data_IF_578359321153
#
_entry.id   IF_578359321153
#
_cell.length_a   1.000
_cell.length_b   1.000
_cell.length_c   1.000
_cell.angle_alpha   90.00
_cell.angle_beta   90.00
_cell.angle_gamma   90.00
#
_symmetry.space_group_name_H-M   'P 1'
#
loop_
_entity.id
_entity.type
_entity.pdbx_description
1 polymer ?
#
# COMPACT_ATOMS: atom_id res chain seq x y z
N UNK A 1 5.04 10.73 -24.96
CA UNK A 1 3.64 9.97 -24.46
C UNK A 1 3.38 10.31 -23.37
N UNK A 2 1.79 11.18 -23.73
CA UNK A 2 1.63 11.24 -22.48
C UNK A 2 1.10 10.39 -21.26
N UNK A 3 1.42 8.91 -21.30
CA UNK A 3 1.53 7.85 -20.25
C UNK A 3 2.82 8.06 -19.27
N UNK A 4 4.25 8.26 -20.06
CA UNK A 4 5.01 8.74 -19.61
C UNK A 4 5.40 10.04 -18.61
N UNK A 5 4.41 10.97 -19.46
CA UNK A 5 4.02 12.01 -18.75
C UNK A 5 3.08 11.98 -17.01
N UNK A 6 2.81 11.18 -17.26
CA UNK A 6 1.60 10.96 -15.88
C UNK A 6 2.53 9.99 -15.07
N UNK A 7 3.42 9.15 -15.80
CA UNK A 7 4.20 8.03 -14.43
C UNK A 7 5.11 9.13 -14.13
N UNK A 8 5.49 9.89 -14.88
CA UNK A 8 7.21 10.73 -13.88
C UNK A 8 6.40 11.72 -12.98
N UNK A 9 4.93 12.42 -13.53
CA UNK A 9 4.24 13.41 -12.32
C UNK A 9 3.87 12.38 -11.09
N UNK A 10 3.19 11.30 -11.37
CA UNK A 10 2.86 10.03 -10.29
C UNK A 10 4.51 10.09 -9.24
N UNK A 11 5.58 9.39 -10.14
CA UNK A 11 6.56 9.23 -9.04
C UNK A 11 6.95 10.64 -8.35
N UNK A 12 7.01 11.82 -9.40
CA UNK A 12 7.17 12.85 -8.24
C UNK A 12 6.60 13.30 -7.20
N UNK A 13 5.02 12.76 -7.68
CA UNK A 13 3.64 13.16 -5.89
C UNK A 13 4.72 11.63 -5.09
N UNK A 14 4.51 10.65 -5.54
CA UNK A 14 5.19 10.05 -4.20
C UNK A 14 6.11 10.02 -3.88
N UNK A 15 7.45 10.70 -4.50
CA UNK A 15 8.46 11.46 -4.14
C UNK A 15 8.22 12.14 -2.80
N UNK A 16 7.51 13.15 -2.61
CA UNK A 16 7.02 14.66 -2.13
C UNK A 16 6.56 14.11 -1.09
N UNK A 17 5.36 13.00 -0.89
CA UNK A 17 4.60 12.75 -0.51
C UNK A 17 4.94 11.91 0.55
N UNK A 18 5.74 10.63 0.01
CA UNK A 18 6.12 9.49 0.97
C UNK A 18 6.33 9.72 2.66
N UNK A 19 7.59 11.01 2.55
CA UNK A 19 8.10 11.30 3.67
C UNK A 19 6.60 12.19 4.66
N UNK A 20 6.03 12.40 3.98
CA UNK A 20 4.81 13.10 5.22
C UNK A 20 3.83 11.91 5.36
N UNK A 21 3.89 11.07 4.34
CA UNK A 21 2.96 9.98 4.99
C UNK A 21 3.43 8.67 5.86
N UNK A 22 5.11 8.92 6.16
CA UNK A 22 5.78 7.96 7.16
C UNK A 22 5.80 8.41 8.22
N UNK A 23 5.79 10.18 8.28
CA UNK A 23 5.60 10.39 9.75
C UNK A 23 3.97 10.71 9.82
N UNK A 24 3.42 10.79 9.22
CA UNK A 24 1.97 10.22 9.68
C UNK A 24 1.80 8.99 9.98
N UNK A 25 2.42 8.02 9.47
CA UNK A 25 2.13 6.05 10.03
C UNK A 25 3.34 6.29 11.29
N UNK A 26 4.32 7.15 11.54
CA UNK A 26 4.79 7.34 12.84
C UNK A 26 3.96 7.53 13.70
N UNK A 27 3.28 8.99 13.46
CA UNK A 27 2.55 9.59 14.71
C UNK A 27 1.12 8.36 15.16
N UNK A 28 0.78 7.71 13.98
CA UNK A 28 -0.67 6.43 14.45
C UNK A 28 -0.19 5.52 15.41
N UNK A 29 1.12 5.14 15.05
CA UNK A 29 1.77 4.27 16.63
C UNK A 29 1.85 4.84 17.40
N UNK A 30 2.55 6.12 17.98
CA UNK A 30 2.94 6.80 18.99
C UNK A 30 1.10 7.19 19.35
N UNK A 31 0.46 7.66 18.80
CA UNK A 31 -1.20 7.75 19.24
C UNK A 31 -1.86 6.85 20.13
N UNK A 32 -1.91 5.45 19.34
CA UNK A 32 -1.94 4.16 19.75
C UNK A 32 -1.67 3.55 21.06
N UNK A 33 -0.18 4.07 21.17
CA UNK A 33 0.72 3.94 22.32
C UNK A 33 -0.15 4.95 23.83
N UNK A 34 0.01 5.91 22.74
CA UNK A 34 -0.77 7.15 24.17
C UNK A 34 -1.82 6.59 24.71
N UNK A 35 -2.80 6.24 23.84
CA UNK A 35 -4.34 6.05 23.73
C UNK A 35 -4.69 4.73 25.04
N UNK A 36 -3.55 3.79 24.56
CA UNK A 36 -3.08 2.95 25.58
C UNK A 36 -2.89 3.00 27.12
N UNK A 37 -2.06 4.38 27.39
CA UNK A 37 -1.52 4.70 28.40
C UNK A 37 -2.63 5.43 28.88
N UNK A 38 -3.25 5.95 28.26
CA UNK A 38 -4.42 7.16 28.76
C UNK A 38 -5.92 6.61 29.00
N UNK A 39 -5.95 5.08 29.03
CA UNK A 39 -7.23 4.43 28.67
C UNK A 39 -7.86 4.79 27.54
N UNK A 40 -8.20 5.38 26.38
CA UNK A 40 -8.51 6.04 24.98
C UNK A 40 -8.95 5.21 23.99
N UNK A 41 -8.96 4.11 24.10
CA UNK A 41 -8.70 2.89 23.19
C UNK A 41 -9.32 3.14 21.77
N UNK A 42 -10.55 3.92 22.20
CA UNK A 42 -11.93 3.89 21.36
C UNK A 42 -11.35 4.88 19.80
N UNK A 43 -10.72 5.73 19.71
CA UNK A 43 -10.44 6.79 19.01
C UNK A 43 -9.51 6.17 18.31
N UNK A 44 -8.31 5.69 18.68
CA UNK A 44 -6.78 5.26 18.31
C UNK A 44 -6.96 3.76 17.04
N UNK A 45 -8.36 3.06 17.94
CA UNK A 45 -9.06 2.38 17.13
C UNK A 45 -9.67 2.39 15.94
N UNK A 46 -10.85 3.35 16.04
CA UNK A 46 -11.05 3.79 14.71
C UNK A 46 -9.93 4.13 13.74
N UNK A 47 -8.90 4.84 14.13
CA UNK A 47 -7.87 6.00 13.02
C UNK A 47 -7.63 4.31 12.16
N UNK A 48 -6.91 3.90 13.56
CA UNK A 48 -6.16 3.03 12.92
C UNK A 48 -6.88 1.43 11.86
N UNK A 49 -7.95 1.50 11.86
CA UNK A 49 -9.23 0.71 11.42
C UNK A 49 -8.93 1.07 9.66
N UNK A 50 -9.28 2.81 9.87
CA UNK A 50 -9.41 3.72 9.12
C UNK A 50 -7.93 3.22 7.95
N UNK A 51 -7.02 3.77 8.81
CA UNK A 51 -5.84 3.49 8.06
C UNK A 51 -5.71 1.90 7.37
N UNK A 52 -5.87 1.24 8.26
CA UNK A 52 -5.70 -0.31 7.15
C UNK A 52 -6.85 -0.35 6.44
N UNK A 53 -8.34 -0.03 6.57
CA UNK A 53 -8.98 0.00 5.26
C UNK A 53 -8.65 0.76 3.93
N UNK A 54 -8.10 1.86 4.21
CA UNK A 54 -7.67 2.81 2.67
C UNK A 54 -5.84 2.20 2.34
N UNK A 55 -5.23 1.42 2.92
CA UNK A 55 -4.20 0.93 2.36
C UNK A 55 -4.56 -0.71 1.56
N UNK A 56 -5.24 -0.61 1.99
CA UNK A 56 -5.72 -1.99 1.57
C UNK A 56 -6.21 -1.61 0.43
N UNK A 57 -7.37 -0.88 0.33
CA UNK A 57 -8.32 -0.44 -0.77
C UNK A 57 -7.35 0.42 -2.05
N UNK A 58 -6.40 1.16 -1.30
CA UNK A 58 -5.16 1.52 -2.36
C UNK A 58 -4.63 0.59 -2.94
N UNK A 59 -4.20 -0.27 -2.28
CA UNK A 59 -3.49 -1.90 -3.11
C UNK A 59 -4.22 -2.40 -4.11
N UNK A 60 -5.70 -2.42 -3.50
CA UNK A 60 -6.23 -2.87 -4.58
C UNK A 60 -6.95 -2.20 -5.82
N UNK A 61 -7.26 -0.81 -5.83
CA UNK A 61 -7.29 -0.11 -7.22
C UNK A 61 -5.81 0.18 -8.22
N UNK A 62 -4.80 -0.15 -6.80
CA UNK A 62 -3.66 0.22 -7.57
C UNK A 62 -3.01 -1.06 -8.74
N UNK A 63 -3.64 -2.09 -7.81
CA UNK A 63 -3.27 -3.61 -8.58
C UNK A 63 -4.05 -3.85 -9.83
N UNK A 64 -5.46 -3.40 -9.81
CA UNK A 64 -6.65 -3.54 -11.09
C UNK A 64 -5.91 -2.57 -12.02
N UNK A 65 -5.57 -1.12 -11.69
CA UNK A 65 -5.45 -0.03 -12.46
C UNK A 65 -3.64 -0.95 -13.35
N UNK A 66 -3.24 -1.19 -13.00
CA UNK A 66 -2.04 -1.91 -13.38
C UNK A 66 -2.19 -3.26 -14.53
N UNK A 67 -3.49 -4.00 -14.08
CA UNK A 67 -3.82 -5.18 -14.73
C UNK A 67 -4.42 -4.52 -15.94
N UNK A 68 -5.14 -3.45 -15.65
CA UNK A 68 -5.94 -2.69 -16.97
C UNK A 68 -4.83 -2.26 -18.13
N UNK A 69 -4.28 -1.75 -17.44
CA UNK A 69 -3.19 -0.91 -18.35
C UNK A 69 -2.50 -1.61 -19.08
N UNK A 70 -2.38 -2.74 -18.12
CA UNK A 70 -1.57 -4.07 -19.13
C UNK A 70 -2.52 -4.67 -20.39
N UNK A 71 -3.32 -4.84 -19.86
CA UNK A 71 -4.33 -5.22 -21.09
C UNK A 71 -4.26 -4.08 -22.12
N UNK A 72 -4.99 -3.20 -21.95
CA UNK A 72 -5.41 -2.43 -22.92
C UNK A 72 -4.04 -1.33 -23.58
N UNK A 73 -2.87 -0.89 -22.98
CA UNK A 73 -1.96 -0.59 -23.28
C UNK A 73 -0.70 -0.83 -23.57
N UNK A 74 -0.87 -2.61 -23.02
CA UNK A 74 0.97 -3.09 -23.25
C UNK A 74 1.62 -2.38 -22.41
N UNK A 75 1.19 -1.72 -21.42
CA UNK A 75 2.12 -0.95 -20.16
C UNK A 75 1.94 -0.95 -18.91
N UNK A 76 3.46 -1.31 -18.09
CA UNK A 76 3.55 -2.22 -16.85
C UNK A 76 3.52 -1.05 -15.81
N UNK A 77 2.61 -0.51 -15.20
CA UNK A 77 2.91 0.54 -14.29
C UNK A 77 3.66 0.15 -12.87
N UNK A 78 3.59 -1.30 -12.53
CA UNK A 78 5.09 -1.70 -11.28
C UNK A 78 6.36 -1.57 -11.94
N UNK A 79 6.06 -1.95 -12.81
CA UNK A 79 7.92 -1.65 -13.67
C UNK A 79 7.98 -0.01 -13.68
N UNK A 80 6.99 0.53 -14.37
CA UNK A 80 7.49 2.24 -15.21
C UNK A 80 7.54 2.74 -13.86
N UNK A 81 7.05 2.52 -12.65
CA UNK A 81 6.68 3.97 -11.92
C UNK A 81 7.82 3.21 -10.24
N UNK A 82 7.67 1.56 -10.12
CA UNK A 82 8.69 0.93 -9.38
C UNK A 82 8.56 0.61 -8.06
N UNK A 83 9.12 0.59 -7.10
CA UNK A 83 8.31 0.03 -5.82
C UNK A 83 8.10 0.91 -4.99
N UNK A 84 8.52 2.43 -4.99
CA UNK A 84 7.60 3.17 -4.48
C UNK A 84 6.27 3.15 -4.30
N UNK A 85 5.61 2.92 -5.52
CA UNK A 85 3.64 2.67 -5.70
C UNK A 85 3.47 1.68 -4.32
N UNK A 86 4.50 0.80 -4.25
CA UNK A 86 4.10 -0.19 -3.13
C UNK A 86 3.89 -0.04 -1.46
N UNK A 87 5.09 1.15 -1.53
CA UNK A 87 6.12 0.78 -0.21
C UNK A 87 4.46 1.95 0.65
N UNK A 88 4.12 3.07 -0.17
CA UNK A 88 3.47 4.10 -0.20
C UNK A 88 2.57 3.30 1.06
N UNK A 89 1.69 2.33 0.56
CA UNK A 89 0.27 2.08 0.81
C UNK A 89 0.56 0.71 2.18
N UNK A 90 1.51 0.42 1.89
CA UNK A 90 2.72 -0.60 2.40
C UNK A 90 2.75 -0.10 4.12
N UNK A 91 3.32 0.91 3.81
CA UNK A 91 3.52 1.62 5.52
C UNK A 91 2.55 2.14 6.10
N UNK A 92 1.70 2.60 5.42
CA UNK A 92 0.21 2.61 6.57
C UNK A 92 -0.29 1.51 6.57
N UNK A 93 -0.22 0.44 6.15
CA UNK A 93 -1.15 -0.99 6.15
C UNK A 93 -0.36 -1.00 7.46
N UNK A 94 1.12 -1.59 7.38
CA UNK A 94 2.05 -1.59 8.66
C UNK A 94 1.78 -1.04 9.77
N UNK A 95 2.13 0.57 9.61
CA UNK A 95 1.93 1.34 10.81
C UNK A 95 -0.04 1.12 11.83
N UNK A 96 -0.89 0.94 11.00
CA UNK A 96 -1.83 0.78 10.73
C UNK A 96 -2.48 -0.57 12.23
N UNK A 97 -1.67 -1.76 11.85
CA UNK A 97 -1.37 -3.27 12.37
C UNK A 97 -1.00 -3.41 13.50
N UNK A 98 0.24 -2.65 13.70
CA UNK A 98 0.90 -2.48 14.66
C UNK A 98 -0.02 -1.58 16.02
N UNK A 99 -0.22 -0.48 15.27
CA UNK A 99 -0.98 0.26 16.47
C UNK A 99 -2.55 -0.56 16.78
N UNK A 100 -2.94 -1.52 15.72
CA UNK A 100 -3.76 -2.62 16.53
C UNK A 100 -3.19 -3.40 17.14
N UNK A 101 -2.10 -4.29 17.09
CA UNK A 101 -1.63 -4.59 18.06
C UNK A 101 -1.02 -4.15 19.58
N UNK A 102 -0.66 -2.86 19.42
CA UNK A 102 -0.66 -2.16 20.63
C UNK A 102 -1.91 -2.37 21.64
N UNK A 103 -3.37 -2.06 20.70
CA UNK A 103 -4.27 -2.03 21.62
C UNK A 103 -5.02 -3.63 21.93
N UNK A 104 -4.55 -4.04 21.07
CA UNK A 104 -5.30 -5.44 21.79
C UNK A 104 -3.87 -6.64 21.04
N UNK A 105 -3.58 -7.26 22.16
CA UNK A 105 -2.12 -8.14 22.33
C UNK A 105 -2.37 -9.54 21.10
N UNK A 106 -3.75 -9.51 21.04
CA UNK A 106 -3.62 -11.26 20.09
C UNK A 106 -4.25 -10.85 18.63
N UNK A 107 -4.05 -9.34 18.44
CA UNK A 107 -4.46 -8.89 16.79
C UNK A 107 -3.46 -9.73 16.38
N UNK A 108 -3.72 -10.88 15.14
CA UNK A 108 -3.21 -11.30 14.25
C UNK A 108 -2.88 -10.61 12.87
N UNK A 109 -1.58 -9.94 13.49
CA UNK A 109 -1.18 -9.23 12.34
C UNK A 109 -0.94 -9.58 11.18
N UNK A 110 -0.05 -10.88 11.47
CA UNK A 110 0.98 -11.48 10.04
C UNK A 110 -0.50 -11.73 8.86
N UNK A 111 -1.69 -12.56 9.79
CA UNK A 111 -2.50 -13.06 8.68
C UNK A 111 -3.75 -12.14 7.94
N UNK A 112 -3.44 -11.07 8.58
CA UNK A 112 -3.74 -9.65 8.04
C UNK A 112 -3.07 -9.05 6.80
N UNK A 113 -1.99 -8.99 7.19
CA UNK A 113 -1.07 -8.53 6.42
C UNK A 113 -0.94 -9.18 4.97
N UNK A 114 -0.59 -10.44 5.11
CA UNK A 114 -0.13 -11.36 4.32
C UNK A 114 -1.17 -11.53 2.95
N UNK A 115 -2.91 -11.53 3.62
CA UNK A 115 -4.00 -11.40 3.01
C UNK A 115 -4.20 -10.13 2.12
N UNK A 116 -3.12 -9.59 2.48
CA UNK A 116 -3.16 -7.76 1.56
C UNK A 116 -2.65 -7.56 0.09
N UNK A 117 -1.43 -8.51 0.48
CA UNK A 117 -0.64 -8.81 -0.50
C UNK A 117 -0.78 -9.92 -1.80
N UNK A 118 -1.71 -10.26 -1.34
CA UNK A 118 -1.93 -11.59 -2.88
C UNK A 118 -2.27 -10.65 -4.21
N UNK A 119 -3.04 -10.00 -3.98
CA UNK A 119 -3.57 -9.32 -5.32
C UNK A 119 -2.45 -8.50 -5.53
N UNK A 120 -1.84 -7.54 -5.11
CA UNK A 120 -0.30 -6.26 -5.93
C UNK A 120 0.52 -7.73 -6.36
N UNK A 121 0.89 -8.94 -5.49
CA UNK A 121 1.83 -10.21 -5.91
C UNK A 121 1.09 -10.67 -6.96
N UNK A 122 -0.43 -10.93 -7.29
CA UNK A 122 -0.69 -11.62 -8.69
C UNK A 122 -1.21 -10.83 -9.86
N UNK A 123 -0.84 -9.38 -9.53
CA UNK A 123 -0.79 -8.38 -10.46
C UNK A 123 0.47 -8.17 -11.31
N UNK A 124 1.19 -7.93 -10.11
CA UNK A 124 2.73 -8.03 -10.73
C UNK A 124 3.28 -9.08 -11.47
N UNK A 125 3.22 -10.71 -10.81
CA UNK A 125 3.52 -11.89 -11.59
C UNK A 125 2.81 -11.47 -12.96
N UNK A 126 1.50 -11.66 -13.05
CA UNK A 126 0.52 -11.97 -14.43
C UNK A 126 1.55 -10.35 -15.36
N UNK A 127 1.74 -9.32 -14.80
CA UNK A 127 2.38 -8.20 -15.63
C UNK A 127 3.21 -8.32 -16.54
N UNK A 128 4.45 -8.82 -15.17
CA UNK A 128 5.53 -9.56 -15.53
C UNK A 128 6.24 -10.70 -16.46
N UNK A 129 5.56 -11.67 -15.69
CA UNK A 129 5.46 -13.06 -16.73
C UNK A 129 4.87 -12.98 -18.14
N UNK A 130 3.80 -12.29 -18.39
CA UNK A 130 3.60 -12.24 -20.27
C UNK A 130 4.42 -11.09 -20.52
N UNK A 131 5.26 -10.38 -20.18
CA UNK A 131 5.84 -9.57 -20.81
C UNK A 131 7.21 -10.44 -21.14
N UNK A 132 7.84 -11.65 -20.42
CA UNK A 132 8.57 -12.01 -20.63
C UNK A 132 8.45 -12.88 -21.79
N UNK A 133 6.96 -13.66 -21.48
CA UNK A 133 6.74 -14.42 -22.73
C UNK A 133 6.84 -13.49 -23.87
N UNK A 134 6.06 -12.50 -24.39
CA UNK A 134 6.65 -11.68 -25.61
C UNK A 134 7.78 -11.61 -26.30
N UNK A 135 8.84 -12.03 -25.12
CA UNK A 135 10.09 -11.34 -25.41
C UNK A 135 10.90 -12.77 -26.04
N UNK A 136 9.97 -13.34 -25.66
CA UNK A 136 10.65 -15.00 -25.70
C UNK A 136 9.50 -15.87 -26.99
N UNK A 137 8.58 -15.13 -27.14
CA UNK A 137 7.32 -15.46 -28.38
C UNK A 137 8.00 -14.81 -29.44
#
# INVERSE_FOLDING_TARGET
>A
SIYLKTVNKLKYLITEFNPKISLFCFAIVIFAFVSKGLNFYKFAYILSRFGWFISRFALFIISITAIFLWFTAKKNLWLDVGNSLFIVPLQVLVASSFAFRIMDSNYPIWNRLFASFILPIISGISTNTINVLRIIL
#
